data_IF_089465078837
#
_entry.id   IF_089465078837
#
_cell.length_a   1.000
_cell.length_b   1.000
_cell.length_c   1.000
_cell.angle_alpha   90.00
_cell.angle_beta   90.00
_cell.angle_gamma   90.00
#
_symmetry.space_group_name_H-M   'P 1'
#
loop_
_entity.id
_entity.type
_entity.pdbx_description
1 polymer ?
#
# COMPACT_ATOMS: atom_id res chain seq x y z
N UNK A 1 -5.18 -37.29 8.89
CA UNK A 1 -4.68 -35.39 8.29
C UNK A 1 -5.28 -35.32 7.85
N UNK A 2 -5.84 -34.05 7.96
CA UNK A 2 -6.91 -32.70 7.31
C UNK A 2 -6.09 -31.92 6.17
N UNK A 3 -7.11 -31.93 4.67
CA UNK A 3 -6.43 -30.69 3.76
C UNK A 3 -7.05 -29.81 4.38
N UNK A 4 -6.01 -28.61 4.18
CA UNK A 4 -6.41 -27.31 4.11
C UNK A 4 -5.94 -26.59 2.40
N UNK A 5 -7.03 -26.15 2.02
CA UNK A 5 -6.43 -25.04 0.96
C UNK A 5 -6.30 -23.79 1.03
N UNK A 6 -5.62 -22.99 1.53
CA UNK A 6 -5.06 -21.39 1.46
C UNK A 6 -5.75 -20.96 0.81
N UNK A 7 -5.93 -19.85 0.94
CA UNK A 7 -5.95 -18.61 -0.39
C UNK A 7 -5.84 -17.01 0.41
N UNK A 8 -4.77 -16.37 -0.07
CA UNK A 8 -4.08 -14.89 0.50
C UNK A 8 -4.37 -13.91 -0.34
N UNK A 9 -5.45 -13.31 -0.04
CA UNK A 9 -5.32 -11.68 -0.89
C UNK A 9 -5.67 -10.71 -0.02
N UNK A 10 -4.39 -9.88 -0.66
CA UNK A 10 -4.26 -8.39 0.30
C UNK A 10 -4.99 -7.00 -0.63
N UNK A 11 -4.90 -6.01 0.07
CA UNK A 11 -5.41 -5.24 -0.79
C UNK A 11 -4.20 -3.86 -1.14
N UNK A 12 -4.21 -3.12 -1.75
CA UNK A 12 -3.60 -1.98 -1.96
C UNK A 12 -2.31 -1.73 -1.95
N UNK A 13 -0.92 -3.31 -2.44
CA UNK A 13 -0.07 -3.40 -2.66
C UNK A 13 0.34 -3.70 -0.95
N UNK A 14 -0.28 -3.87 -0.19
CA UNK A 14 0.01 -3.99 1.00
C UNK A 14 0.89 -5.29 1.66
N UNK A 15 2.07 -5.76 1.65
CA UNK A 15 2.66 -6.92 2.12
C UNK A 15 2.08 -7.90 0.97
N UNK A 16 2.69 -7.70 -0.36
CA UNK A 16 2.74 -8.36 -1.45
C UNK A 16 3.81 -9.17 -1.30
N UNK A 17 4.95 -8.39 -1.18
CA UNK A 17 6.36 -9.15 -1.36
C UNK A 17 6.57 -10.06 -0.23
N UNK A 18 5.84 -10.22 0.48
CA UNK A 18 6.14 -10.74 2.44
C UNK A 18 5.46 -12.05 2.25
N UNK A 19 6.37 -13.12 2.87
CA UNK A 19 5.81 -14.21 3.26
C UNK A 19 4.72 -14.02 4.87
N UNK A 20 4.01 -14.35 4.21
CA UNK A 20 3.19 -14.22 5.75
C UNK A 20 3.16 -16.11 5.93
N UNK A 21 3.47 -16.16 7.50
CA UNK A 21 3.81 -17.52 8.04
C UNK A 21 2.61 -18.41 8.27
N UNK A 22 1.95 -19.49 8.13
CA UNK A 22 1.27 -19.81 8.85
C UNK A 22 1.78 -21.07 9.74
N UNK A 23 1.26 -21.25 10.93
CA UNK A 23 1.84 -22.57 12.03
C UNK A 23 0.01 -22.88 12.14
N UNK A 24 0.35 -24.37 13.06
CA UNK A 24 -0.44 -24.81 14.07
C UNK A 24 -0.47 -24.69 15.61
N UNK A 25 -1.22 -25.15 16.05
CA UNK A 25 -1.64 -25.00 17.62
C UNK A 25 -0.45 -25.02 18.18
N UNK A 26 0.69 -26.07 17.87
CA UNK A 26 1.80 -26.60 18.52
C UNK A 26 2.69 -25.67 18.25
N UNK A 27 2.68 -24.41 17.25
CA UNK A 27 3.63 -23.63 16.95
C UNK A 27 4.59 -24.04 15.88
N UNK A 28 4.34 -25.47 14.89
CA UNK A 28 5.25 -25.79 14.01
C UNK A 28 4.58 -25.18 12.93
N UNK A 29 5.13 -24.38 12.47
CA UNK A 29 5.65 -23.71 10.69
C UNK A 29 4.87 -25.00 9.79
N UNK A 30 3.58 -24.37 9.17
CA UNK A 30 3.11 -25.38 8.16
C UNK A 30 3.37 -25.04 6.85
N UNK A 31 3.71 -23.63 6.67
CA UNK A 31 3.80 -23.31 5.30
C UNK A 31 4.31 -21.21 5.54
N UNK A 32 4.70 -20.98 4.28
CA UNK A 32 4.90 -19.46 3.89
C UNK A 32 3.93 -19.21 2.74
N UNK A 33 2.63 -18.22 2.76
CA UNK A 33 2.04 -17.89 1.54
C UNK A 33 2.26 -16.78 1.52
N UNK A 34 2.69 -16.25 0.21
CA UNK A 34 2.25 -14.91 -0.47
C UNK A 34 1.05 -14.54 -1.24
N UNK A 35 0.92 -13.46 -1.25
CA UNK A 35 -0.42 -12.55 -2.34
C UNK A 35 -0.59 -13.24 -3.18
N UNK A 36 -1.74 -13.76 -3.65
CA UNK A 36 -2.53 -14.68 -4.80
C UNK A 36 -1.97 -15.92 -5.31
N UNK A 37 -0.77 -16.58 -3.87
CA UNK A 37 -1.11 -18.01 -3.82
C UNK A 37 -2.34 -18.53 -3.32
N UNK A 38 -2.07 -19.91 -4.05
CA UNK A 38 -3.37 -20.71 -3.29
C UNK A 38 -2.70 -22.36 -2.91
N UNK A 39 -1.87 -22.59 -2.20
CA UNK A 39 -1.36 -24.07 -1.94
C UNK A 39 -2.29 -24.57 -1.09
N UNK A 40 -2.57 -25.94 -1.04
CA UNK A 40 -2.45 -26.78 -0.47
C UNK A 40 -1.80 -27.61 1.10
N UNK A 41 -2.19 -27.43 1.99
CA UNK A 41 -0.88 -28.07 3.17
C UNK A 41 -2.15 -29.06 3.78
N UNK A 42 -1.53 -29.99 4.27
CA UNK A 42 -1.59 -30.72 4.78
C UNK A 42 -1.85 -30.77 6.74
N UNK A 43 -2.32 -30.30 7.34
CA UNK A 43 -2.91 -30.34 8.89
C UNK A 43 -2.82 -31.84 10.01
N UNK A 44 -2.31 -31.83 10.97
CA UNK A 44 -2.65 -32.57 11.73
C UNK A 44 -4.33 -32.81 12.66
N UNK A 45 -5.07 -33.98 12.53
CA UNK A 45 -6.27 -33.63 12.74
C UNK A 45 -6.58 -33.36 14.07
N UNK A 46 -5.30 -33.97 15.10
CA UNK A 46 -5.68 -33.01 16.26
C UNK A 46 -5.20 -31.87 16.68
N UNK A 47 -4.88 -31.02 15.60
CA UNK A 47 -4.51 -29.13 15.37
C UNK A 47 -5.91 -28.71 15.39
N UNK A 48 -6.30 -27.78 16.83
CA UNK A 48 -7.76 -27.23 16.80
C UNK A 48 -7.26 -25.67 16.29
N UNK A 49 -6.52 -25.09 15.75
CA UNK A 49 -5.98 -24.03 15.74
C UNK A 49 -5.41 -23.84 14.32
N UNK A 50 -5.19 -22.50 13.14
CA UNK A 50 -4.73 -22.23 12.63
C UNK A 50 -4.10 -20.80 13.63
N UNK A 51 -2.92 -20.31 13.20
CA UNK A 51 -1.83 -19.33 13.72
C UNK A 51 -1.37 -18.75 12.40
N UNK A 52 -1.67 -17.10 12.08
CA UNK A 52 -1.42 -16.53 11.23
C UNK A 52 -0.33 -15.72 11.94
N UNK A 53 0.79 -15.42 11.52
CA UNK A 53 2.38 -14.38 11.65
C UNK A 53 2.48 -13.69 10.70
N UNK A 54 2.51 -12.25 10.53
CA UNK A 54 3.47 -11.42 9.71
C UNK A 54 3.83 -10.14 10.80
N UNK A 55 5.37 -9.81 11.21
CA UNK A 55 5.87 -9.56 12.00
C UNK A 55 4.94 -8.95 13.39
N UNK A 56 3.79 -7.67 13.13
CA UNK A 56 3.44 -7.86 14.35
C UNK A 56 2.35 -7.98 14.13
N UNK A 57 1.79 -8.68 13.82
CA UNK A 57 0.31 -9.08 13.00
C UNK A 57 0.32 -10.39 13.21
N UNK A 58 -1.21 -11.07 14.16
CA UNK A 58 -0.88 -12.27 14.88
C UNK A 58 -2.33 -12.64 14.84
N UNK A 59 -2.85 -13.46 14.54
CA UNK A 59 -4.06 -14.07 14.35
C UNK A 59 -4.46 -15.33 14.47
N UNK A 60 -5.28 -15.38 15.31
CA UNK A 60 -5.63 -17.61 16.11
C UNK A 60 -7.08 -17.32 15.12
N UNK A 61 -7.08 -18.94 14.72
CA UNK A 61 -8.72 -19.12 13.75
C UNK A 61 -8.58 -20.66 14.46
N UNK A 62 -10.18 -20.89 14.81
CA UNK A 62 -10.09 -22.15 15.27
C UNK A 62 -10.56 -22.99 13.65
N UNK A 63 -10.20 -24.10 14.13
CA UNK A 63 -10.32 -25.01 12.40
C UNK A 63 -11.85 -25.74 13.06
N UNK A 64 -12.79 -25.53 12.21
CA UNK A 64 -13.83 -26.13 11.98
C UNK A 64 -13.96 -27.37 11.82
N UNK A 65 -15.03 -28.72 12.26
CA UNK A 65 -14.61 -29.81 11.53
C UNK A 65 -15.18 -30.47 10.61
N UNK A 66 -13.99 -31.33 9.89
CA UNK A 66 -13.99 -31.48 8.50
C UNK A 66 -12.96 -32.43 7.85
N UNK A 67 -12.61 -32.99 6.61
CA UNK A 67 -11.70 -33.52 6.48
C UNK A 67 -10.85 -32.34 5.22
N UNK A 68 -11.56 -31.64 4.70
CA UNK A 68 -11.55 -31.10 3.17
C UNK A 68 -11.74 -29.26 3.50
N UNK A 69 -11.02 -28.79 4.07
CA UNK A 69 -11.07 -27.27 4.77
C UNK A 69 -10.50 -26.16 3.68
N UNK A 70 -11.16 -25.15 3.64
CA UNK A 70 -10.85 -24.00 3.15
C UNK A 70 -10.32 -22.22 3.43
N UNK A 71 -9.65 -22.34 4.01
CA UNK A 71 -9.40 -21.16 4.38
C UNK A 71 -8.62 -19.57 4.08
N UNK A 72 -9.49 -18.52 3.97
CA UNK A 72 -9.25 -17.27 2.90
C UNK A 72 -8.27 -16.81 4.25
N UNK A 73 -7.22 -15.94 4.13
CA UNK A 73 -6.81 -14.97 4.31
C UNK A 73 -6.88 -13.59 4.09
N UNK A 74 -6.94 -12.37 4.86
CA UNK A 74 -7.28 -11.21 4.52
C UNK A 74 -6.82 -10.29 5.00
N UNK A 75 -7.22 -8.74 5.05
CA UNK A 75 -6.45 -7.79 6.18
C UNK A 75 -8.38 -6.93 6.39
N UNK A 76 -8.60 -7.79 7.44
CA UNK A 76 -9.80 -7.17 8.67
C UNK A 76 -9.57 -5.32 8.50
N UNK A 77 -10.15 -4.58 7.83
CA UNK A 77 -10.60 -2.73 8.23
C UNK A 77 -11.09 -2.61 7.68
N UNK A 78 -11.84 -1.29 8.36
CA UNK A 78 -12.97 -0.88 7.61
C UNK A 78 -12.20 0.03 6.60
N UNK A 79 -12.33 0.03 5.03
CA UNK A 79 -11.96 1.13 3.67
C UNK A 79 -12.56 1.75 3.78
N UNK A 80 -12.22 3.18 5.14
CA UNK A 80 -12.57 4.11 4.71
C UNK A 80 -11.43 5.56 5.46
N UNK A 81 -11.20 6.16 4.72
CA UNK A 81 -10.10 7.14 5.30
C UNK A 81 -10.74 7.95 6.79
N UNK A 82 -9.95 8.13 7.28
CA UNK A 82 -8.46 7.89 8.22
C UNK A 82 -8.68 6.54 8.85
N UNK A 83 -10.13 5.72 9.04
CA UNK A 83 -9.79 4.88 10.13
C UNK A 83 -9.40 3.48 9.45
N UNK A 84 -9.14 3.37 8.17
CA UNK A 84 -8.25 2.59 7.80
C UNK A 84 -7.04 2.02 8.15
N UNK A 85 -6.36 3.28 8.40
CA UNK A 85 -4.59 3.51 8.68
C UNK A 85 -4.41 2.84 10.33
N UNK A 86 -5.55 2.99 11.43
CA UNK A 86 -5.77 3.03 12.38
C UNK A 86 -5.96 1.20 12.54
N UNK A 87 -6.71 0.87 11.91
CA UNK A 87 -6.88 -0.56 11.87
C UNK A 87 -6.46 -1.62 11.57
N UNK A 88 -5.16 -0.83 10.57
CA UNK A 88 -4.01 -1.37 9.79
C UNK A 88 -2.97 -1.77 10.89
N UNK A 89 -2.91 -0.96 11.95
CA UNK A 89 -2.13 -0.85 13.17
C UNK A 89 -2.35 -2.11 14.17
N UNK A 90 -4.02 -2.49 13.66
CA UNK A 90 -4.42 -3.54 14.89
C UNK A 90 -3.59 -5.27 14.60
N UNK A 91 -3.27 -5.88 16.12
CA UNK A 91 -2.31 -7.02 15.51
C UNK A 91 -3.30 -7.86 15.06
N UNK A 92 -4.74 -7.70 14.97
CA UNK A 92 -5.70 -9.14 14.07
C UNK A 92 -5.88 -8.32 13.01
N UNK A 93 -5.61 -7.27 12.36
CA UNK A 93 -6.01 -7.02 11.00
C UNK A 93 -5.79 -8.11 9.64
N UNK A 94 -4.62 -8.74 9.46
CA UNK A 94 -4.50 -9.57 9.29
C UNK A 94 -5.11 -10.66 10.22
N UNK A 95 -6.37 -11.20 9.08
CA UNK A 95 -7.05 -12.18 9.77
C UNK A 95 -7.76 -13.45 9.03
N UNK A 96 -7.82 -14.52 8.55
CA UNK A 96 -8.78 -14.86 7.98
C UNK A 96 -10.15 -16.06 8.11
N UNK A 97 -11.22 -16.32 7.41
CA UNK A 97 -12.35 -16.92 7.85
C UNK A 97 -12.10 -18.38 6.35
N UNK A 98 -13.02 -19.36 7.66
CA UNK A 98 -12.80 -21.09 6.94
C UNK A 98 -14.84 -20.41 5.86
N UNK A 99 -14.12 -21.16 5.00
CA UNK A 99 -15.35 -20.76 3.82
C UNK A 99 -15.80 -22.58 3.50
N UNK A 100 -17.07 -22.26 2.43
CA UNK A 100 -17.19 -23.30 1.46
C UNK A 100 -16.23 -23.37 0.77
N UNK A 101 -16.22 -24.23 -0.63
CA UNK A 101 -15.31 -24.02 -1.65
C UNK A 101 -15.91 -23.40 -2.58
N UNK A 102 -17.38 -23.12 -3.18
CA UNK A 102 -17.77 -21.89 -3.42
C UNK A 102 -17.54 -20.50 -3.15
N UNK A 103 -17.46 -20.17 -2.00
CA UNK A 103 -17.19 -18.98 -1.44
C UNK A 103 -15.82 -18.92 -1.54
N UNK A 104 -14.43 -19.86 -1.69
CA UNK A 104 -13.19 -19.66 -1.32
C UNK A 104 -12.81 -19.67 -2.90
N UNK A 105 -13.46 -20.27 -4.49
CA UNK A 105 -13.41 -20.09 -5.71
C UNK A 105 -13.16 -18.65 -5.87
N UNK A 106 -14.75 -18.28 -5.42
CA UNK A 106 -15.29 -16.64 -5.90
C UNK A 106 -14.83 -15.35 -4.79
N UNK A 107 -14.49 -16.05 -3.86
CA UNK A 107 -13.31 -14.99 -3.07
C UNK A 107 -11.98 -14.01 -3.75
N UNK A 108 -12.76 -12.57 -4.01
CA UNK A 108 -11.66 -11.49 -4.89
C UNK A 108 -11.38 -10.45 -3.32
N UNK A 109 -10.99 -9.45 -4.13
CA UNK A 109 -10.79 -8.25 -3.71
C UNK A 109 -11.72 -7.16 -3.43
N UNK A 110 -12.86 -7.67 -4.18
CA UNK A 110 -13.99 -6.95 -4.71
C UNK A 110 -14.52 -6.20 -3.50
N UNK A 111 -14.53 -6.78 -2.07
CA UNK A 111 -14.63 -6.08 -0.78
C UNK A 111 -14.05 -4.91 -0.42
N UNK A 112 -12.78 -4.93 -0.85
CA UNK A 112 -12.47 -3.66 -0.94
C UNK A 112 -12.45 -2.73 -1.88
N UNK A 113 -13.79 -1.43 -1.24
CA UNK A 113 -14.32 -0.80 -2.20
C UNK A 113 -13.29 0.29 -2.90
N UNK A 114 -11.89 0.42 -2.96
CA UNK A 114 -11.28 1.34 -3.65
C UNK A 114 -9.34 0.65 -4.41
N UNK A 115 -9.70 -0.98 -4.01
CA UNK A 115 -8.89 -1.68 -4.36
C UNK A 115 -8.46 -2.29 -5.78
N UNK A 116 -9.89 -1.51 -6.74
CA UNK A 116 -9.79 -2.17 -8.23
C UNK A 116 -9.91 -0.82 -8.87
N UNK A 117 -9.93 0.35 -8.68
CA UNK A 117 -9.76 1.38 -9.34
C UNK A 117 -8.62 1.43 -10.03
N UNK A 118 -8.48 1.25 -11.31
CA UNK A 118 -7.76 1.57 -12.23
C UNK A 118 -8.07 2.52 -12.83
N UNK A 119 -6.39 3.94 -13.46
CA UNK A 119 -6.48 4.61 -14.30
C UNK A 119 -5.64 4.61 -15.21
N UNK A 120 -6.19 5.08 -16.49
CA UNK A 120 -5.24 4.80 -17.55
C UNK A 120 -3.97 5.88 -17.76
N UNK A 121 -2.65 5.78 -18.09
CA UNK A 121 -1.85 6.49 -18.22
C UNK A 121 -2.01 7.84 -18.83
N UNK A 122 -3.45 7.79 -19.93
CA UNK A 122 -3.45 9.06 -20.56
C UNK A 122 -4.03 10.21 -19.48
N UNK A 123 -4.43 9.52 -18.73
CA UNK A 123 -5.04 10.59 -17.74
C UNK A 123 -4.35 11.19 -16.23
N UNK A 124 -3.29 10.39 -16.15
CA UNK A 124 -2.14 10.98 -15.10
C UNK A 124 -1.73 12.38 -15.95
N UNK A 125 -1.96 13.50 -14.87
CA UNK A 125 -1.41 14.57 -15.02
C UNK A 125 -0.06 15.24 -14.94
N UNK A 126 0.50 15.07 -16.30
CA UNK A 126 2.11 14.91 -16.81
C UNK A 126 2.54 16.37 -15.86
N UNK A 127 2.02 17.41 -16.01
CA UNK A 127 2.10 18.86 -15.60
C UNK A 127 2.07 18.44 -14.08
N UNK A 128 1.97 17.87 -13.37
CA UNK A 128 2.11 17.53 -11.59
C UNK A 128 2.93 16.64 -11.74
N UNK A 129 3.17 15.56 -12.18
CA UNK A 129 4.69 14.96 -11.97
C UNK A 129 5.79 15.94 -12.75
N UNK A 130 5.64 16.57 -13.79
CA UNK A 130 7.00 17.10 -14.31
C UNK A 130 7.50 18.52 -12.66
N UNK A 131 6.55 18.83 -12.29
CA UNK A 131 6.76 19.61 -11.24
C UNK A 131 7.13 19.05 -9.93
N UNK A 132 6.51 17.69 -9.97
CA UNK A 132 7.46 16.95 -8.69
C UNK A 132 8.56 16.42 -9.28
N UNK A 133 9.25 16.19 -10.06
CA UNK A 133 10.47 15.84 -10.58
C UNK A 133 11.32 17.16 -10.33
N UNK A 134 10.83 18.22 -10.91
CA UNK A 134 11.47 19.41 -10.18
C UNK A 134 12.00 19.62 -9.00
N UNK A 135 10.75 19.30 -8.32
CA UNK A 135 11.44 19.90 -6.54
C UNK A 135 11.67 18.56 -5.89
N UNK A 136 11.55 17.31 -6.28
CA UNK A 136 12.49 16.51 -6.19
C UNK A 136 13.85 16.63 -6.19
N UNK A 137 14.33 16.78 -7.62
CA UNK A 137 15.53 17.23 -8.13
C UNK A 137 16.23 18.26 -7.14
N UNK A 138 15.56 19.61 -7.48
CA UNK A 138 16.16 20.56 -6.47
C UNK A 138 16.74 20.47 -5.20
N UNK A 139 15.24 19.66 -4.52
CA UNK A 139 15.95 19.11 -2.83
C UNK A 139 16.91 18.47 -3.17
N UNK A 140 17.33 17.30 -3.78
CA UNK A 140 18.32 16.91 -4.01
C UNK A 140 19.60 17.25 -4.41
N UNK A 141 19.14 18.62 -5.10
CA UNK A 141 20.59 19.69 -5.26
C UNK A 141 20.82 20.09 -4.52
N UNK A 142 19.90 20.80 -3.53
CA UNK A 142 19.56 21.95 -2.42
C UNK A 142 20.55 20.89 -1.53
N UNK A 143 20.05 19.80 -1.07
CA UNK A 143 21.00 18.84 -0.19
C UNK A 143 22.53 18.69 -0.35
N UNK A 144 23.01 18.73 -1.48
CA UNK A 144 24.81 18.90 -1.89
C UNK A 144 25.13 19.85 -1.54
N UNK A 145 24.49 21.05 -1.96
CA UNK A 145 25.07 21.96 -1.95
C UNK A 145 24.77 22.83 -0.67
N UNK A 146 24.28 22.87 0.13
CA UNK A 146 23.61 22.80 1.83
C UNK A 146 24.87 21.73 2.71
N UNK A 147 25.54 21.59 2.48
CA UNK A 147 26.68 20.41 2.88
C UNK A 147 26.75 20.76 4.59
N UNK A 148 26.52 22.21 4.90
CA UNK A 148 26.44 22.42 6.54
C UNK A 148 25.23 22.22 7.36
N UNK A 149 24.24 22.13 6.74
CA UNK A 149 22.93 22.01 6.97
C UNK A 149 22.83 20.85 7.79
N UNK A 150 22.51 20.28 8.90
CA UNK A 150 22.42 19.30 9.85
C UNK A 150 21.20 18.20 9.33
N UNK A 151 20.28 18.72 8.50
CA UNK A 151 19.22 17.96 8.08
C UNK A 151 20.05 17.66 6.47
N UNK A 152 20.54 17.89 5.98
CA UNK A 152 20.94 17.82 4.34
C UNK A 152 20.67 15.68 4.45
N UNK A 153 21.04 14.86 5.11
CA UNK A 153 20.67 13.73 4.96
C UNK A 153 19.19 13.71 4.44
N UNK A 154 18.51 14.28 5.66
CA UNK A 154 17.04 14.25 5.23
C UNK A 154 16.52 14.46 4.12
N UNK A 155 16.62 16.22 3.80
CA UNK A 155 16.02 16.27 2.54
C UNK A 155 16.55 16.00 1.13
N UNK A 156 18.17 15.40 1.10
CA UNK A 156 18.50 14.52 0.06
C UNK A 156 17.77 12.87 0.21
N UNK A 157 17.15 12.19 0.93
CA UNK A 157 16.70 11.12 0.87
C UNK A 157 14.91 11.75 0.51
N UNK A 158 14.30 12.66 1.38
CA UNK A 158 13.00 13.02 0.74
C UNK A 158 13.12 13.42 -1.12
N UNK A 159 14.13 14.07 -1.59
CA UNK A 159 14.12 14.30 -2.78
C UNK A 159 14.83 13.09 -3.79
N UNK A 160 15.24 12.56 -3.58
CA UNK A 160 15.45 10.98 -4.05
C UNK A 160 14.29 10.04 -3.94
N UNK A 161 13.78 9.97 -2.40
CA UNK A 161 12.88 9.11 -2.52
C UNK A 161 11.64 9.13 -3.24
N UNK A 162 11.30 10.78 -3.15
CA UNK A 162 10.26 11.42 -4.25
C UNK A 162 10.75 11.07 -5.73
N UNK A 163 11.90 11.45 -5.89
CA UNK A 163 12.42 10.78 -7.41
C UNK A 163 11.62 9.47 -7.64
N UNK A 164 12.30 8.72 -7.26
CA UNK A 164 11.77 7.25 -7.51
C UNK A 164 10.30 7.14 -7.42
N UNK A 165 9.98 7.31 -6.14
CA UNK A 165 8.35 7.05 -6.38
C UNK A 165 7.64 7.72 -7.55
N UNK A 166 7.84 9.20 -7.92
CA UNK A 166 7.30 9.65 -9.23
C UNK A 166 7.89 8.91 -10.53
N UNK A 167 9.21 8.32 -10.63
CA UNK A 167 9.31 7.60 -11.62
C UNK A 167 8.41 6.39 -11.58
N UNK A 168 8.46 5.75 -10.76
CA UNK A 168 7.47 4.30 -11.20
C UNK A 168 6.27 4.90 -11.46
N UNK A 169 5.17 5.74 -11.55
CA UNK A 169 4.49 6.25 -11.86
C UNK A 169 4.40 6.10 -13.16
N UNK A 170 5.70 6.97 -13.70
CA UNK A 170 5.69 7.20 -15.68
C UNK A 170 6.41 5.73 -16.09
N UNK A 171 6.90 4.63 -14.91
CA UNK A 171 7.24 3.31 -15.85
C UNK A 171 6.60 2.21 -16.21
N UNK A 172 5.47 2.76 -14.74
CA UNK A 172 4.26 1.88 -14.90
C UNK A 172 3.30 1.64 -16.60
N UNK A 173 2.99 0.47 -16.70
CA UNK A 173 2.46 0.21 -18.57
C UNK A 173 0.93 0.32 -18.07
N UNK A 174 0.20 1.40 -19.24
CA UNK A 174 -1.01 1.28 -19.60
C UNK A 174 -2.09 1.42 -18.76
N UNK A 175 -2.00 0.87 -17.19
CA UNK A 175 -3.10 1.53 -16.13
C UNK A 175 -2.32 1.11 -14.90
N UNK A 176 -2.63 2.14 -14.23
CA UNK A 176 -2.53 2.43 -12.40
C UNK A 176 -3.37 2.30 -11.99
N UNK A 177 -3.14 1.58 -10.33
CA UNK A 177 -4.01 1.46 -9.38
C UNK A 177 -4.28 3.34 -9.20
N UNK A 178 -5.29 3.56 -9.08
CA UNK A 178 -5.96 5.20 -8.14
C UNK A 178 -5.62 5.22 -7.28
N UNK A 179 -5.46 4.19 -6.20
CA UNK A 179 -4.70 4.27 -4.99
C UNK A 179 -3.09 4.55 -4.97
N UNK A 180 -2.59 3.75 -5.54
CA UNK A 180 -0.98 4.01 -5.54
C UNK A 180 -0.70 5.65 -6.43
N UNK A 181 -1.31 5.99 -7.14
CA UNK A 181 -1.63 7.13 -8.09
C UNK A 181 -1.56 8.30 -6.61
N UNK A 182 -2.83 8.21 -6.11
CA UNK A 182 -3.43 9.09 -5.10
C UNK A 182 -2.14 8.99 -4.21
N UNK A 183 -1.66 8.09 -3.60
CA UNK A 183 -0.74 7.87 -2.12
C UNK A 183 0.76 8.21 -2.57
N UNK A 184 0.72 8.20 -3.39
CA UNK A 184 2.57 8.75 -4.19
C UNK A 184 2.31 10.33 -4.48
N UNK A 185 1.50 10.82 -5.19
CA UNK A 185 1.23 12.37 -5.34
C UNK A 185 0.88 12.85 -4.31
N UNK A 186 -0.09 12.68 -3.40
CA UNK A 186 -0.05 13.00 -1.79
C UNK A 186 1.74 12.75 -0.97
N UNK A 187 2.11 12.18 -1.16
CA UNK A 187 2.64 11.52 -0.20
C UNK A 187 4.20 12.30 -0.37
N UNK A 188 4.46 12.47 -1.62
CA UNK A 188 5.52 13.13 -2.34
C UNK A 188 5.26 15.22 -1.97
N UNK A 189 4.01 15.32 -2.04
CA UNK A 189 3.61 16.48 -1.83
C UNK A 189 3.92 17.06 -0.52
N UNK A 190 3.38 16.41 0.34
CA UNK A 190 3.68 16.47 2.16
C UNK A 190 5.30 16.45 2.07
N UNK A 191 6.15 15.47 1.75
CA UNK A 191 7.37 14.96 1.54
C UNK A 191 8.49 16.31 1.16
N UNK A 192 7.87 17.12 -0.08
CA UNK A 192 8.26 18.71 -0.52
C UNK A 192 8.14 19.17 0.79
N UNK A 193 6.89 19.67 1.04
CA UNK A 193 6.84 20.79 2.09
C UNK A 193 7.39 20.34 3.32
N UNK A 194 7.48 19.03 3.63
CA UNK A 194 8.68 18.74 4.91
C UNK A 194 9.78 18.62 4.66
N UNK A 195 10.74 18.78 3.04
CA UNK A 195 11.95 19.06 2.92
C UNK A 195 12.44 20.47 3.08
N UNK A 196 11.27 21.12 2.20
CA UNK A 196 11.51 22.09 2.15
C UNK A 196 11.65 23.47 3.51
N UNK A 197 10.67 23.04 4.71
CA UNK A 197 11.18 23.49 5.87
C UNK A 197 12.75 22.95 6.24
N UNK A 198 13.13 21.84 6.10
CA UNK A 198 14.55 21.54 6.28
C UNK A 198 15.64 22.35 5.69
N UNK A 199 15.47 23.30 4.59
CA UNK A 199 16.69 23.96 4.12
C UNK A 199 17.11 25.00 4.72
N UNK A 200 18.51 25.07 5.00
CA UNK A 200 18.96 26.16 5.39
C UNK A 200 19.35 27.28 4.20
N UNK A 201 18.77 27.16 3.48
CA UNK A 201 18.98 28.91 2.89
C UNK A 201 18.40 29.86 2.45
N UNK A 202 18.66 30.92 1.56
CA UNK A 202 17.99 32.35 1.37
C UNK A 202 16.74 31.85 1.98
N UNK A 203 15.76 32.94 2.59
CA UNK A 203 14.49 33.08 2.77
C UNK A 203 13.92 32.80 1.37
N UNK A 204 14.28 33.55 0.21
CA UNK A 204 13.27 33.57 -0.86
C UNK A 204 13.24 32.33 -1.93
N UNK A 205 14.37 31.43 -1.37
CA UNK A 205 14.55 30.26 -2.15
C UNK A 205 13.50 29.04 -1.29
N UNK A 206 13.52 29.17 0.26
CA UNK A 206 12.74 28.31 1.05
C UNK A 206 11.48 28.90 0.49
N UNK A 207 10.72 29.79 0.44
CA UNK A 207 9.64 29.97 0.07
C UNK A 207 9.14 29.67 -1.21
N UNK A 208 10.23 29.98 -2.18
CA UNK A 208 9.60 29.48 -3.86
C UNK A 208 9.38 27.74 -3.44
N UNK A 209 10.09 27.19 -2.70
CA UNK A 209 10.51 26.01 -2.56
C UNK A 209 8.93 25.12 -1.57
N UNK A 210 8.46 26.47 -0.87
CA UNK A 210 7.16 25.82 -0.40
C UNK A 210 5.86 25.94 -1.29
N UNK A 211 5.99 27.31 -1.64
CA UNK A 211 4.95 27.28 -2.65
C UNK A 211 4.66 26.76 -3.78
N UNK A 212 5.81 26.22 -4.78
CA UNK A 212 5.75 24.97 -5.51
C UNK A 212 5.80 23.89 -4.72
N UNK A 213 5.83 23.25 -3.61
CA UNK A 213 5.28 22.28 -3.07
C UNK A 213 3.39 22.41 -2.41
N UNK A 214 3.41 23.10 -2.46
CA UNK A 214 1.77 23.83 -2.26
C UNK A 214 0.99 23.52 -3.45
N UNK A 215 1.62 24.39 -4.69
CA UNK A 215 1.19 24.10 -6.03
C UNK A 215 0.56 22.76 -6.39
N UNK A 216 2.23 22.31 -5.80
CA UNK A 216 1.64 20.66 -6.72
C UNK A 216 1.07 19.85 -5.80
N UNK A 217 1.01 19.91 -4.24
CA UNK A 217 0.11 18.84 -3.70
C UNK A 217 -1.53 19.63 -3.84
N UNK A 218 -1.54 21.24 -4.29
CA UNK A 218 -3.39 21.37 -4.61
C UNK A 218 -3.61 20.66 -5.94
N UNK A 219 -2.57 20.98 -6.99
CA UNK A 219 -3.04 20.45 -8.39
C UNK A 219 -3.45 19.25 -8.13
N UNK A 220 -2.59 17.86 -7.30
CA UNK A 220 -2.76 16.72 -7.38
C UNK A 220 -3.70 16.27 -5.97
N UNK A 221 -4.50 16.86 -5.34
CA UNK A 221 -5.70 16.79 -4.77
C UNK A 221 -7.03 17.26 -6.23
N UNK A 222 -6.46 18.22 -6.71
CA UNK A 222 -7.74 18.88 -7.67
C UNK A 222 -7.97 17.36 -8.43
N UNK A 223 -6.30 17.17 -9.54
CA UNK A 223 -6.67 16.40 -10.40
C UNK A 223 -7.29 14.97 -9.88
N UNK A 224 -6.80 14.00 -9.11
CA UNK A 224 -7.06 13.34 -7.95
C UNK A 224 -9.19 13.24 -7.97
N UNK A 225 -9.40 14.24 -6.93
CA UNK A 225 -10.31 14.55 -7.11
C UNK A 225 -11.85 14.15 -8.15
N UNK A 226 -10.78 14.86 -9.44
CA UNK A 226 -11.44 14.75 -10.99
C UNK A 226 -11.91 13.32 -11.47
N UNK A 227 -10.56 12.67 -11.20
CA UNK A 227 -10.35 10.86 -11.54
C UNK A 227 -10.56 10.10 -10.65
N UNK A 228 -11.02 10.90 -9.72
CA UNK A 228 -12.19 9.80 -8.35
C UNK A 228 -13.66 10.37 -8.78
N UNK A 229 -14.11 11.24 -9.69
CA UNK A 229 -15.92 11.62 -10.04
C UNK A 229 -15.67 10.23 -11.24
N UNK A 230 -14.68 11.04 -12.24
CA UNK A 230 -14.89 10.21 -13.59
C UNK A 230 -14.99 8.28 -13.44
N UNK A 231 -14.28 7.90 -12.58
CA UNK A 231 -14.41 6.59 -12.25
C UNK A 231 -15.62 6.16 -11.85
N UNK A 232 -16.27 6.56 -10.56
CA UNK A 232 -17.15 6.67 -10.64
C UNK A 232 -18.55 7.02 -11.42
N UNK A 233 -18.43 7.91 -12.56
CA UNK A 233 -19.79 8.20 -13.26
C UNK A 233 -19.72 7.16 -14.18
N UNK A 234 -18.37 6.39 -14.47
CA UNK A 234 -18.52 5.18 -15.76
C UNK A 234 -18.72 4.18 -15.38
N UNK A 235 -19.63 3.96 -14.49
CA UNK A 235 -20.11 2.91 -13.86
C UNK A 235 -21.91 2.75 -14.31
N UNK A 236 -22.18 3.43 -15.45
CA UNK A 236 -23.51 2.94 -16.59
C UNK A 236 -23.02 2.16 -17.40
#
# INVERSE_FOLDING_TARGET
MRKLNLKLLLPYNWAHIRKIKVYDDKKRLLTKIMHGEEPEIEIPDDSKQVIIKLDFYKSVITIPQGENLHLILFMDFRDRFPIKYFDTLKRKCLTGKFVTQEEFEDFSLSFYANAHKWIHKTEVDKGSLFLGFLLSAGLTVMSVVEQNNPYQDIIFMIGLASFFSLLAIQIENHKILLYDYKSRMIASGAAFMLGSIFLQSSFPLIVLFILFSLTFLLKSIHSIGQLYRKVNLGKD
#
